data_IF_232560925160
#
_entry.id   IF_232560925160
#
_cell.length_a   1.000
_cell.length_b   1.000
_cell.length_c   1.000
_cell.angle_alpha   90.00
_cell.angle_beta   90.00
_cell.angle_gamma   90.00
#
_symmetry.space_group_name_H-M   'P 1'
#
loop_
_entity.id
_entity.type
_entity.pdbx_description
1 polymer ?
#
# COMPACT_ATOMS: atom_id res chain seq x y z
N UNK A 1 9.05 15.71 -0.89
CA UNK A 1 8.68 13.66 -1.21
C UNK A 1 8.43 14.13 -2.59
N UNK A 2 9.08 12.81 -2.65
CA UNK A 2 8.81 11.98 -4.32
C UNK A 2 8.13 10.50 -4.01
N UNK A 3 7.28 9.87 -4.67
CA UNK A 3 6.80 8.59 -4.67
C UNK A 3 7.43 7.96 -6.07
N UNK A 4 8.17 6.77 -5.98
CA UNK A 4 8.48 5.66 -6.98
C UNK A 4 7.16 4.66 -6.79
N UNK A 5 6.66 3.98 -8.03
CA UNK A 5 5.94 3.22 -8.18
C UNK A 5 6.28 2.14 -9.28
N UNK A 6 6.58 1.11 -8.70
CA UNK A 6 6.81 -0.41 -9.61
C UNK A 6 5.69 -1.06 -10.35
N UNK A 7 5.72 -0.34 -11.84
CA UNK A 7 4.34 -0.96 -12.38
C UNK A 7 4.58 -1.42 -13.50
N UNK A 8 6.14 -2.22 -14.22
CA UNK A 8 6.71 -2.56 -14.85
C UNK A 8 6.38 -4.42 -15.34
N UNK A 9 5.74 -4.52 -13.63
CA UNK A 9 5.06 -6.32 -13.58
C UNK A 9 4.84 -6.99 -14.90
N UNK A 10 4.79 -8.22 -15.57
CA UNK A 10 4.84 -8.99 -16.39
C UNK A 10 3.12 -9.24 -15.66
N UNK A 11 2.56 -9.44 -14.40
CA UNK A 11 0.98 -9.84 -14.11
C UNK A 11 0.89 -11.23 -14.19
N UNK A 12 1.82 -12.22 -14.12
CA UNK A 12 1.66 -13.61 -14.88
C UNK A 12 0.78 -14.47 -14.04
N UNK A 13 0.35 -14.06 -12.46
CA UNK A 13 -0.63 -14.25 -11.47
C UNK A 13 -1.88 -14.26 -12.31
N UNK A 14 -2.08 -12.97 -12.51
CA UNK A 14 -3.38 -12.33 -12.13
C UNK A 14 -3.93 -12.29 -13.60
N UNK A 15 -2.97 -12.12 -14.64
CA UNK A 15 -3.27 -12.71 -16.02
C UNK A 15 -4.48 -13.64 -17.30
N UNK A 16 -4.83 -14.47 -16.09
CA UNK A 16 -6.38 -15.17 -16.18
C UNK A 16 -7.37 -13.60 -16.34
N UNK A 17 -7.60 -13.11 -15.34
CA UNK A 17 -8.58 -11.79 -15.18
C UNK A 17 -8.23 -10.20 -15.71
N UNK A 18 -7.03 -10.12 -16.08
CA UNK A 18 -6.47 -8.94 -16.86
C UNK A 18 -5.45 -9.18 -17.89
N UNK A 19 -6.01 -9.42 -19.42
CA UNK A 19 -5.46 -10.10 -19.82
C UNK A 19 -4.75 -8.98 -21.15
N UNK A 20 -5.55 -7.79 -21.06
CA UNK A 20 -5.13 -7.04 -22.42
C UNK A 20 -4.70 -5.51 -21.87
N UNK A 21 -4.56 -5.40 -20.49
CA UNK A 21 -3.49 -4.59 -20.12
C UNK A 21 -2.37 -4.92 -18.60
N UNK A 22 -1.53 -3.81 -18.21
CA UNK A 22 -0.84 -4.20 -17.27
C UNK A 22 -1.85 -4.65 -16.12
N UNK A 23 -1.06 -4.83 -14.95
CA UNK A 23 -2.09 -5.43 -13.62
C UNK A 23 -2.31 -4.18 -12.93
N UNK A 24 -1.55 -3.01 -12.89
CA UNK A 24 -1.40 -2.11 -12.44
C UNK A 24 -2.47 -0.74 -13.23
N UNK A 25 -2.92 -1.53 -14.08
CA UNK A 25 -4.53 -0.89 -15.07
C UNK A 25 -5.67 -2.01 -14.82
N UNK A 26 -5.84 -2.56 -14.10
CA UNK A 26 -6.67 -3.50 -14.05
C UNK A 26 -8.06 -3.00 -12.95
N UNK A 27 -9.06 -2.62 -13.58
CA UNK A 27 -10.35 -1.91 -13.57
C UNK A 27 -11.01 -2.71 -12.14
N UNK A 28 -11.16 -1.16 -10.84
CA UNK A 28 -12.07 -1.62 -9.53
C UNK A 28 -12.67 -0.43 -10.25
N UNK A 29 -13.88 -0.92 -9.68
CA UNK A 29 -14.90 0.41 -9.74
C UNK A 29 -15.31 1.08 -10.78
N UNK A 30 -14.93 0.47 -12.63
CA UNK A 30 -14.72 1.44 -13.28
C UNK A 30 -13.65 2.35 -13.83
N UNK A 31 -12.39 2.34 -12.69
CA UNK A 31 -11.39 2.89 -12.63
C UNK A 31 -10.01 2.22 -12.51
N UNK A 32 -8.86 2.55 -13.14
CA UNK A 32 -7.48 1.62 -13.39
C UNK A 32 -7.27 1.85 -11.64
N UNK A 33 -6.88 0.33 -11.28
CA UNK A 33 -6.04 0.09 -9.53
C UNK A 33 -4.90 1.60 -9.28
N UNK A 34 -3.59 1.59 -10.20
CA UNK A 34 -2.73 2.67 -10.41
C UNK A 34 -3.55 4.11 -10.16
N UNK A 35 -4.87 4.58 -10.99
CA UNK A 35 -5.30 5.60 -10.36
C UNK A 35 -5.82 6.24 -9.41
N UNK A 36 -6.20 4.71 -8.56
CA UNK A 36 -6.64 4.95 -7.02
C UNK A 36 -5.10 5.08 -6.02
N UNK A 37 -3.75 4.88 -6.11
CA UNK A 37 -2.68 4.81 -5.88
C UNK A 37 -2.19 6.19 -6.17
N UNK A 38 -2.59 6.31 -6.79
CA UNK A 38 -1.76 7.94 -7.49
C UNK A 38 -2.90 9.67 -6.81
N UNK A 39 -4.07 8.81 -6.72
CA UNK A 39 -5.13 9.78 -5.99
C UNK A 39 -4.71 9.98 -4.38
N UNK A 40 -4.50 8.43 -4.16
CA UNK A 40 -3.76 8.55 -2.81
C UNK A 40 -2.84 9.34 -2.48
N UNK A 41 -1.56 9.15 -3.02
CA UNK A 41 -0.40 9.83 -3.04
C UNK A 41 -0.33 11.33 -3.15
N UNK A 42 -1.69 11.77 -4.10
CA UNK A 42 -1.96 13.17 -4.35
C UNK A 42 -2.97 14.04 -2.71
N UNK A 43 -3.71 12.95 -2.20
CA UNK A 43 -4.42 13.53 -0.84
C UNK A 43 -3.47 13.53 -0.40
N UNK A 44 -2.00 13.12 0.08
CA UNK A 44 -1.10 13.19 1.01
C UNK A 44 -0.05 14.35 0.12
N UNK A 45 -0.09 15.20 -0.06
CA UNK A 45 0.53 16.36 -0.98
C UNK A 45 1.93 15.40 -1.51
N UNK A 46 2.03 14.32 -2.50
CA UNK A 46 3.00 13.50 -2.74
C UNK A 46 2.72 14.04 -3.82
N UNK A 47 3.41 15.24 -4.49
CA UNK A 47 2.88 15.10 -6.06
C UNK A 47 3.31 14.95 -7.22
N UNK A 48 4.81 14.38 -6.38
CA UNK A 48 6.06 14.37 -7.43
C UNK A 48 5.75 12.93 -7.57
N UNK A 49 5.81 11.91 -9.09
CA UNK A 49 5.60 10.74 -8.85
C UNK A 49 6.55 10.02 -10.24
N UNK A 50 7.54 9.01 -9.93
CA UNK A 50 8.27 8.35 -11.13
C UNK A 50 7.22 6.99 -11.18
N UNK A 51 6.80 6.91 -12.27
CA UNK A 51 6.19 5.51 -12.88
C UNK A 51 7.42 4.70 -13.29
N UNK A 52 7.68 3.48 -12.68
CA UNK A 52 8.46 2.78 -13.11
C UNK A 52 7.88 1.64 -14.13
N UNK A 53 8.01 1.95 -15.30
CA UNK A 53 6.61 0.98 -16.27
C UNK A 53 8.18 0.45 -17.08
N UNK A 54 7.46 -0.61 -17.62
CA UNK A 54 8.20 -1.99 -18.38
C UNK A 54 7.18 -2.82 -19.52
N UNK A 55 6.58 -3.64 -18.96
CA UNK A 55 5.66 -4.52 -19.76
C UNK A 55 3.99 -3.20 -20.45
N UNK A 56 4.11 -3.66 -21.45
CA UNK A 56 2.95 -2.50 -22.32
C UNK A 56 3.11 -1.31 -20.98
N UNK A 57 3.91 -0.26 -21.17
CA UNK A 57 4.78 0.53 -20.61
C UNK A 57 3.78 2.03 -21.48
N UNK A 58 3.50 1.73 -22.88
CA UNK A 58 2.52 2.85 -23.35
C UNK A 58 1.22 2.99 -23.16
N UNK A 59 0.55 2.22 -22.45
CA UNK A 59 -1.04 2.04 -22.15
C UNK A 59 -0.79 2.93 -21.25
N UNK A 60 0.21 2.55 -19.72
CA UNK A 60 0.61 3.43 -18.64
C UNK A 60 0.51 4.96 -19.12
N UNK A 61 1.42 5.24 -20.11
CA UNK A 61 1.69 6.26 -20.72
C UNK A 61 0.63 7.49 -21.20
N UNK A 62 -0.17 6.74 -21.65
CA UNK A 62 -1.16 6.84 -22.89
C UNK A 62 -2.48 7.34 -21.62
N UNK A 63 -2.76 7.02 -20.66
CA UNK A 63 -3.18 7.00 -19.48
C UNK A 63 -3.15 8.22 -18.73
N UNK A 64 -1.87 8.16 -18.42
CA UNK A 64 -1.60 9.03 -16.92
C UNK A 64 -0.84 10.06 -17.60
N UNK A 65 -0.25 10.51 -18.81
CA UNK A 65 0.28 11.14 -19.53
C UNK A 65 1.59 12.11 -18.15
N UNK A 66 1.55 13.58 -18.34
CA UNK A 66 2.36 14.24 -16.96
C UNK A 66 1.79 14.16 -15.88
N UNK A 67 0.81 13.97 -15.73
CA UNK A 67 -0.28 13.50 -14.28
C UNK A 67 -0.89 14.66 -14.13
N UNK A 68 -1.22 15.95 -15.17
CA UNK A 68 -1.83 17.12 -15.01
C UNK A 68 -2.92 16.91 -14.62
N UNK A 69 -3.61 15.91 -15.02
CA UNK A 69 -5.26 15.58 -15.26
C UNK A 69 -5.43 15.32 -13.76
N UNK A 70 -4.58 14.39 -13.01
CA UNK A 70 -4.52 14.23 -11.64
C UNK A 70 -4.15 15.25 -10.86
N UNK A 71 -3.77 16.14 -11.12
CA UNK A 71 -2.92 17.41 -9.97
C UNK A 71 -1.66 16.58 -9.45
N UNK A 72 -0.67 15.78 -10.21
CA UNK A 72 0.19 15.68 -9.89
C UNK A 72 1.17 15.69 -11.58
N UNK A 73 2.93 15.54 -11.01
CA UNK A 73 3.74 15.43 -11.35
C UNK A 73 3.95 14.34 -12.00
N UNK A 74 3.99 13.56 -12.82
CA UNK A 74 4.54 12.08 -13.44
C UNK A 74 5.95 12.03 -14.60
N UNK A 75 6.59 11.19 -14.11
CA UNK A 75 8.01 10.89 -15.28
C UNK A 75 7.68 9.80 -14.88
N UNK A 76 8.49 9.34 -16.07
CA UNK A 76 8.44 7.45 -16.36
C UNK A 76 10.16 7.02 -16.48
N UNK A 77 10.16 5.85 -15.56
CA UNK A 77 11.04 5.16 -15.70
C UNK A 77 10.98 3.85 -16.14
N UNK A 78 11.81 3.70 -17.71
CA UNK A 78 11.05 2.97 -18.63
C UNK A 78 12.34 1.80 -18.75
N UNK A 79 11.87 0.77 -18.26
CA UNK A 79 12.45 -0.44 -18.17
C UNK A 79 12.44 -1.42 -19.81
N UNK A 80 13.52 -1.56 -20.65
CA UNK A 80 13.70 -1.97 -21.90
C UNK A 80 14.28 -3.71 -21.76
N UNK A 81 14.33 -4.16 -20.08
CA UNK A 81 14.72 -5.10 -20.40
C UNK A 81 13.60 -5.18 -18.74
N UNK A 82 13.84 -6.81 -18.28
CA UNK A 82 13.00 -6.74 -16.86
C UNK A 82 14.74 -6.41 -16.07
N UNK A 83 14.87 -5.59 -15.27
CA UNK A 83 15.48 -4.97 -14.40
C UNK A 83 15.90 -5.78 -12.63
N UNK A 84 14.50 -6.25 -12.45
CA UNK A 84 14.15 -6.49 -11.13
C UNK A 84 13.86 -5.34 -10.14
N UNK A 85 12.98 -5.18 -8.97
CA UNK A 85 12.56 -4.06 -8.23
C UNK A 85 13.81 -3.57 -8.03
N UNK A 86 15.28 -4.30 -7.61
CA UNK A 86 15.97 -3.09 -7.40
C UNK A 86 16.62 -2.55 -8.63
N UNK A 87 16.61 -3.15 -9.88
CA UNK A 87 16.89 -2.72 -10.85
C UNK A 87 16.12 -0.83 -10.97
N UNK A 88 14.63 -1.40 -11.07
CA UNK A 88 13.96 -0.30 -11.16
C UNK A 88 14.21 0.83 -10.54
N UNK A 89 14.78 0.46 -8.88
CA UNK A 89 14.11 1.28 -8.11
C UNK A 89 15.64 2.24 -8.65
N UNK A 90 16.81 1.95 -8.84
CA UNK A 90 18.22 2.35 -9.27
C UNK A 90 18.08 2.98 -10.33
N UNK A 91 17.43 2.79 -11.10
CA UNK A 91 16.89 4.05 -12.90
C UNK A 91 16.07 5.10 -12.20
N UNK A 92 15.15 5.02 -11.45
CA UNK A 92 14.08 5.91 -10.68
C UNK A 92 14.98 6.81 -9.85
N UNK A 93 16.02 6.39 -9.15
CA UNK A 93 17.03 7.60 -8.02
C UNK A 93 17.68 8.25 -9.09
N UNK A 94 18.10 8.10 -10.75
CA UNK A 94 18.89 9.09 -11.75
C UNK A 94 17.31 10.39 -11.54
N UNK A 95 16.40 10.02 -11.02
CA UNK A 95 15.37 11.46 -11.22
C UNK A 95 14.98 11.39 -10.01
N UNK A 96 15.73 11.43 -8.89
CA UNK A 96 15.20 11.57 -7.66
C UNK A 96 16.85 12.68 -7.25
N UNK A 97 16.48 13.77 -6.63
CA UNK A 97 17.46 14.69 -5.51
C UNK A 97 17.18 14.83 -4.63
N UNK A 98 18.68 14.86 -3.82
CA UNK A 98 18.64 15.19 -2.27
C UNK A 98 17.32 15.95 -1.70
N UNK A 99 16.62 17.15 -2.28
CA UNK A 99 15.62 17.42 -2.40
C UNK A 99 14.61 16.98 -2.16
N UNK A 100 14.30 16.05 -2.72
CA UNK A 100 13.08 14.66 -2.76
C UNK A 100 13.09 13.87 -1.98
N UNK A 101 14.17 13.93 -1.16
CA UNK A 101 14.29 12.91 -0.03
C UNK A 101 13.65 13.15 1.36
N UNK A 102 12.86 12.23 2.13
CA UNK A 102 12.68 10.79 1.73
C UNK A 102 11.81 10.57 0.46
N UNK A 103 12.17 8.95 0.13
CA UNK A 103 11.16 9.03 -1.15
C UNK A 103 10.19 7.40 -0.56
N UNK A 104 9.43 7.62 -1.31
CA UNK A 104 8.27 6.28 -0.79
C UNK A 104 8.60 5.95 -1.89
N UNK A 105 8.64 4.26 -1.75
CA UNK A 105 8.67 3.27 -2.80
C UNK A 105 7.69 2.11 -2.78
N UNK A 106 7.06 2.06 -4.05
CA UNK A 106 5.71 0.76 -3.88
C UNK A 106 5.73 0.28 -4.79
N UNK A 107 4.77 -1.00 -4.76
CA UNK A 107 4.66 -1.81 -6.35
C UNK A 107 3.33 -1.07 -6.41
N UNK A 108 2.89 -1.19 -7.65
CA UNK A 108 1.70 -0.16 -9.10
C UNK A 108 0.68 -1.48 -8.57
N UNK A 109 0.56 -2.27 -7.64
CA UNK A 109 -0.54 -3.50 -7.22
C UNK A 109 -0.99 -3.24 -5.79
N UNK A 110 -0.11 -2.30 -5.52
CA UNK A 110 -0.36 -2.50 -3.45
C UNK A 110 -1.02 -1.06 -3.74
N UNK A 111 -2.29 -1.15 -2.86
CA UNK A 111 -3.03 -0.17 -2.33
C UNK A 111 -3.03 -0.58 -0.87
N UNK A 112 -2.29 1.04 -0.81
CA UNK A 112 -2.23 1.55 0.54
C UNK A 112 -3.45 2.49 1.31
N UNK A 113 -4.64 1.96 2.11
CA UNK A 113 -5.62 2.83 2.57
C UNK A 113 -4.52 3.92 3.75
N UNK A 114 -5.35 4.87 3.97
CA UNK A 114 -4.56 5.78 5.00
C UNK A 114 -4.70 5.06 5.90
N UNK A 115 -3.98 4.95 6.87
CA UNK A 115 -4.19 4.68 8.61
C UNK A 115 -4.96 5.45 9.28
N UNK A 116 -6.39 5.24 9.34
CA UNK A 116 -7.59 6.47 9.31
C UNK A 116 -7.45 6.35 11.11
N UNK A 117 -6.88 5.18 11.77
CA UNK A 117 -6.80 5.78 13.26
C UNK A 117 -5.68 6.71 13.53
N UNK A 118 -4.46 7.11 12.67
CA UNK A 118 -3.31 7.74 12.30
C UNK A 118 -3.56 9.07 11.78
N UNK A 119 -4.30 9.17 10.35
CA UNK A 119 -4.96 10.05 10.76
C UNK A 119 -5.89 11.44 11.62
N UNK A 120 -7.20 10.35 12.06
CA UNK A 120 -7.55 10.69 13.29
C UNK A 120 -6.46 11.47 14.33
N UNK A 121 -5.59 10.71 14.64
CA UNK A 121 -4.89 11.32 15.87
C UNK A 121 -4.33 11.95 15.66
N UNK A 122 -3.43 12.49 14.18
CA UNK A 122 -3.03 14.19 14.23
C UNK A 122 -3.87 14.84 13.83
N UNK A 123 -5.13 14.98 13.79
CA UNK A 123 -6.07 16.42 13.82
C UNK A 123 -7.19 16.36 14.71
N UNK A 124 -7.35 15.02 15.76
CA UNK A 124 -8.12 15.20 16.29
C UNK A 124 -7.87 15.21 18.09
N UNK A 125 -7.76 15.55 19.01
CA UNK A 125 -7.47 15.69 20.32
C UNK A 125 -8.10 14.95 21.43
N UNK A 126 -9.05 14.59 20.69
CA UNK A 126 -9.76 13.35 22.13
C UNK A 126 -9.43 12.01 22.07
N UNK A 127 -9.27 11.17 22.46
CA UNK A 127 -8.87 9.71 22.34
C UNK A 127 -9.37 8.79 21.91
N UNK A 128 -9.09 8.32 20.91
CA UNK A 128 -9.21 7.43 19.75
C UNK A 128 -10.02 5.86 20.27
N UNK A 129 -10.69 5.52 19.77
CA UNK A 129 -11.25 3.59 19.95
C UNK A 129 -11.15 2.94 18.70
N UNK A 130 -10.42 2.12 18.56
CA UNK A 130 -10.53 1.20 17.58
C UNK A 130 -10.81 -0.41 17.73
N UNK A 131 -11.70 -0.58 17.08
CA UNK A 131 -12.56 -2.08 17.65
C UNK A 131 -11.79 -3.11 16.25
N UNK A 132 -11.22 -3.59 16.83
CA UNK A 132 -11.19 -5.50 16.19
C UNK A 132 -12.15 -6.41 16.28
N UNK A 133 -12.72 -6.29 15.25
CA UNK A 133 -13.93 -7.14 15.42
C UNK A 133 -13.47 -8.69 15.11
N UNK A 134 -15.15 -8.94 15.23
CA UNK A 134 -15.24 -10.93 15.12
C UNK A 134 -14.96 -11.21 13.64
N UNK A 135 -15.09 -10.87 13.00
CA UNK A 135 -14.43 -11.67 11.79
C UNK A 135 -12.85 -11.73 11.62
N UNK A 136 -12.06 -11.10 12.13
CA UNK A 136 -10.74 -10.59 12.13
C UNK A 136 -10.08 -11.67 12.89
N UNK A 137 -11.15 -11.50 14.03
CA UNK A 137 -10.47 -12.75 15.65
C UNK A 137 -10.82 -13.92 14.94
N UNK A 138 -12.12 -14.16 14.31
CA UNK A 138 -12.67 -15.88 13.94
C UNK A 138 -11.51 -15.91 12.53
N UNK A 139 -11.18 -15.10 11.77
CA UNK A 139 -10.01 -15.51 10.85
C UNK A 139 -8.92 -16.24 11.40
N UNK A 140 -8.25 -15.11 12.24
CA UNK A 140 -6.95 -16.02 12.88
C UNK A 140 -7.30 -17.37 14.26
N UNK A 141 -8.12 -16.77 15.09
CA UNK A 141 -8.41 -18.31 15.36
C UNK A 141 -8.57 -19.43 14.45
N UNK A 142 -9.44 -19.19 13.36
CA UNK A 142 -9.91 -20.66 12.16
C UNK A 142 -7.85 -21.09 11.54
N UNK A 143 -7.35 -20.38 11.44
CA UNK A 143 -6.22 -20.18 10.75
C UNK A 143 -4.95 -20.94 11.40
N UNK A 144 -4.96 -20.43 13.03
CA UNK A 144 -4.45 -21.51 14.27
C UNK A 144 -4.71 -22.93 14.07
N UNK A 145 -5.78 -22.73 14.08
CA UNK A 145 -6.71 -24.26 14.45
C UNK A 145 -6.32 -25.56 13.07
N UNK A 146 -6.01 -24.78 12.17
CA UNK A 146 -5.64 -25.10 10.98
C UNK A 146 -3.81 -25.40 10.91
N UNK A 147 -3.34 -25.23 12.18
CA UNK A 147 -1.86 -24.87 12.17
C UNK A 147 -1.39 -24.20 11.31
N UNK A 148 -1.74 -23.07 10.35
CA UNK A 148 -1.02 -22.24 9.60
C UNK A 148 -0.55 -21.24 10.64
N UNK A 149 -0.49 -21.01 11.39
CA UNK A 149 -0.08 -19.87 11.93
C UNK A 149 0.21 -19.72 13.86
N UNK A 150 1.12 -18.97 14.22
CA UNK A 150 0.65 -18.75 15.63
C UNK A 150 0.16 -18.33 16.45
N UNK A 151 -1.41 -18.13 17.14
CA UNK A 151 -2.11 -17.68 17.41
C UNK A 151 -1.57 -15.77 18.50
N UNK A 152 -0.68 -16.32 19.28
CA UNK A 152 -0.39 -15.47 20.05
C UNK A 152 0.33 -13.81 18.81
N UNK A 153 1.52 -14.64 18.56
CA UNK A 153 2.57 -13.83 17.81
C UNK A 153 1.50 -12.73 16.78
N UNK A 154 0.65 -13.51 15.60
CA UNK A 154 -0.32 -13.25 15.29
C UNK A 154 -1.46 -11.69 15.67
N UNK A 155 -1.88 -12.20 16.95
CA UNK A 155 -2.70 -11.77 17.28
C UNK A 155 -2.45 -10.19 17.97
N UNK A 156 -1.37 -10.56 19.10
CA UNK A 156 -0.34 -9.33 19.30
C UNK A 156 0.48 -8.20 18.56
N UNK A 157 0.78 -8.88 17.60
CA UNK A 157 1.17 -7.79 16.29
C UNK A 157 0.56 -7.17 15.83
N UNK A 158 -1.54 -7.88 15.50
CA UNK A 158 -2.38 -7.35 15.08
C UNK A 158 -2.76 -5.95 16.28
N UNK A 159 -3.09 -6.49 17.33
CA UNK A 159 -3.16 -5.61 18.43
C UNK A 159 -1.99 -4.34 18.65
N UNK A 160 -0.76 -4.91 18.67
CA UNK A 160 0.62 -3.52 18.08
C UNK A 160 0.28 -2.21 17.05
N UNK A 161 -0.46 -2.92 15.95
CA UNK A 161 -0.34 -2.38 14.27
C UNK A 161 -0.99 -1.53 14.78
N UNK A 162 -2.53 -1.76 15.36
CA UNK A 162 -3.78 -0.67 16.04
C UNK A 162 -3.28 0.31 17.18
N UNK A 163 -2.41 -0.32 17.77
CA UNK A 163 -1.63 0.74 19.12
C UNK A 163 -0.47 1.87 18.43
N UNK A 164 0.17 1.48 17.20
CA UNK A 164 0.89 2.01 16.51
C UNK A 164 0.49 3.03 15.79
N UNK A 165 -0.62 2.52 14.97
CA UNK A 165 -1.16 3.73 14.25
C UNK A 165 -1.90 4.68 15.03
N UNK A 166 -2.09 4.82 16.74
CA UNK A 166 -2.25 5.76 17.45
C UNK A 166 -3.88 5.71 18.24
N UNK A 167 -4.38 4.45 18.22
CA UNK A 167 -5.72 4.09 19.31
C UNK A 167 -5.18 4.37 20.51
N UNK A 168 -6.28 5.24 21.42
CA UNK A 168 -5.82 4.72 22.29
C UNK A 168 -6.16 3.92 23.71
N UNK A 169 -7.14 3.47 23.22
CA UNK A 169 -8.41 2.46 23.58
C UNK A 169 -8.37 1.16 21.65
N UNK A 170 -8.24 -0.23 22.49
CA UNK A 170 -8.74 -1.33 21.93
C UNK A 170 -9.65 -2.02 21.96
N UNK A 171 -10.84 -2.20 21.83
CA UNK A 171 -12.23 -3.23 21.34
C UNK A 171 -11.41 -4.44 20.83
N UNK A 172 -11.50 -5.33 21.56
CA UNK A 172 -11.08 -7.07 20.97
C UNK A 172 -11.54 -8.23 21.90
N UNK A 173 -11.75 -9.09 20.94
CA UNK A 173 -12.25 -10.46 21.69
C UNK A 173 -10.85 -11.18 22.87
N UNK A 174 -9.93 -10.74 22.00
CA UNK A 174 -8.34 -10.72 22.53
C UNK A 174 -8.31 -10.79 23.58
N UNK A 175 -9.02 -9.51 24.77
CA UNK A 175 -8.54 -8.41 25.48
C UNK A 175 -8.03 -9.22 26.52
N UNK A 176 -9.05 -10.34 27.30
CA UNK A 176 -8.49 -11.84 28.24
C UNK A 176 -6.95 -12.16 27.91
N UNK A 177 -6.95 -12.94 27.02
CA UNK A 177 -5.44 -13.08 26.36
C UNK A 177 -4.45 -12.51 26.22
N UNK A 178 -4.91 -11.50 25.71
CA UNK A 178 -3.73 -10.26 25.78
C UNK A 178 -2.96 -10.17 26.79
N UNK A 179 -4.39 -10.06 28.07
CA UNK A 179 -3.72 -9.24 29.17
C UNK A 179 -2.71 -10.51 30.08
N UNK A 180 -3.22 -11.58 29.96
CA UNK A 180 -2.34 -13.02 30.26
C UNK A 180 -1.51 -12.84 29.33
N UNK A 181 -0.81 -12.62 28.17
CA UNK A 181 0.16 -13.03 27.88
C UNK A 181 1.40 -11.50 27.80
N UNK A 182 1.01 -11.01 27.80
CA UNK A 182 1.79 -9.12 28.59
C UNK A 182 1.80 -9.50 29.49
N UNK A 183 1.70 -10.32 30.63
CA UNK A 183 1.53 -10.08 32.35
C UNK A 183 2.73 -11.44 32.62
N UNK A 184 2.89 -12.18 31.22
CA UNK A 184 4.05 -13.69 31.13
C UNK A 184 5.38 -13.40 30.95
#
# INVERSE_FOLDING_TARGET
MKAVILAGGLGKRLRRAVRDRPKSMALVLGKPFLEYQVEQLRKYHIIKIVLCVGYLAEQIKSYFKDGTKFGVDIRYGVEKEPLGRGGAIKQAYRMISNKDLPVIATNGDNLFDVDIIRLIKDNFSHPIAAYNVSGEFSMVKAAHEKGWLDEKAVAMETLMSIKRAGADIILTYWAKDAARWLSS
#
